data_IF_056717787521
#
_entry.id   IF_056717787521
#
_cell.length_a   1.000
_cell.length_b   1.000
_cell.length_c   1.000
_cell.angle_alpha   90.00
_cell.angle_beta   90.00
_cell.angle_gamma   90.00
#
_symmetry.space_group_name_H-M   'P 1'
#
loop_
_entity.id
_entity.type
_entity.pdbx_description
1 polymer ?
#
# COMPACT_ATOMS: atom_id res chain seq x y z
N UNK A 1 3.31 6.04 8.94
CA UNK A 1 2.03 6.32 9.03
C UNK A 1 1.48 6.81 10.47
N UNK A 2 1.25 7.48 11.23
CA UNK A 2 0.82 7.70 12.33
C UNK A 2 -1.06 7.31 12.07
N UNK A 3 -1.03 6.29 12.36
CA UNK A 3 -2.81 6.00 12.28
C UNK A 3 -3.39 6.64 13.31
N UNK A 4 -3.48 7.26 12.63
CA UNK A 4 -4.77 8.17 14.05
C UNK A 4 -5.45 7.70 15.36
N UNK A 5 -4.81 7.82 16.16
CA UNK A 5 -4.60 7.56 17.43
C UNK A 5 -6.17 7.65 17.74
N UNK A 6 -7.35 7.14 17.70
CA UNK A 6 -8.17 6.93 18.24
C UNK A 6 -8.79 7.94 19.19
N UNK A 7 -8.60 8.79 18.93
CA UNK A 7 -9.69 10.49 19.67
C UNK A 7 -11.28 10.15 19.15
N UNK A 8 -11.85 9.46 19.82
CA UNK A 8 -13.13 9.56 19.79
C UNK A 8 -13.71 11.10 19.10
N UNK A 9 -14.05 10.64 17.68
CA UNK A 9 -14.86 11.84 16.79
C UNK A 9 -16.33 11.94 17.40
N UNK A 10 -16.71 12.27 18.16
CA UNK A 10 -18.10 12.35 18.42
C UNK A 10 -18.48 14.06 18.31
N UNK A 11 -17.67 14.47 17.31
CA UNK A 11 -17.69 15.79 16.58
C UNK A 11 -18.19 15.89 15.52
N UNK A 12 -19.61 15.93 14.94
CA UNK A 12 -20.58 15.99 13.71
C UNK A 12 -20.62 17.25 13.30
N UNK A 13 -19.82 18.24 14.00
CA UNK A 13 -19.79 19.55 13.61
C UNK A 13 -18.65 19.91 13.89
N UNK A 14 -18.87 20.91 12.27
CA UNK A 14 -17.22 21.81 12.23
C UNK A 14 -17.80 23.30 13.26
N UNK A 15 -16.03 23.72 13.27
CA UNK A 15 -16.28 25.07 13.89
C UNK A 15 -17.02 25.88 12.85
N UNK A 16 -17.45 27.14 13.83
CA UNK A 16 -18.70 27.97 12.84
C UNK A 16 -17.52 28.70 12.03
N UNK A 17 -18.06 29.14 10.72
CA UNK A 17 -16.96 29.33 9.15
C UNK A 17 -17.36 31.06 9.96
N UNK A 18 -16.49 31.77 9.74
CA UNK A 18 -16.82 33.34 9.79
C UNK A 18 -17.09 33.72 7.98
N UNK A 19 -17.71 34.66 8.10
CA UNK A 19 -18.42 34.78 6.89
C UNK A 19 -17.90 35.67 5.89
N UNK A 20 -17.58 35.34 4.54
CA UNK A 20 -16.50 35.65 3.76
C UNK A 20 -14.93 34.68 3.02
N UNK A 21 -15.34 33.74 2.60
CA UNK A 21 -14.81 32.89 1.23
C UNK A 21 -15.61 32.10 0.91
N UNK A 22 -15.75 31.79 -0.44
CA UNK A 22 -16.10 30.75 -0.97
C UNK A 22 -15.46 29.64 -0.54
N UNK A 23 -14.34 29.21 0.33
CA UNK A 23 -14.26 27.72 1.08
C UNK A 23 -12.87 28.20 1.88
N UNK A 24 -13.85 27.83 3.05
CA UNK A 24 -13.17 27.97 4.68
C UNK A 24 -11.93 27.10 4.88
N UNK A 25 -10.96 27.22 4.53
CA UNK A 25 -9.49 26.31 4.55
C UNK A 25 -9.76 25.41 5.65
N UNK A 26 -9.90 26.14 6.97
CA UNK A 26 -10.31 25.47 8.03
C UNK A 26 -11.34 23.87 8.05
N UNK A 27 -12.13 24.44 7.71
CA UNK A 27 -13.57 24.07 7.37
C UNK A 27 -12.91 22.51 6.60
N UNK A 28 -12.63 23.37 5.24
CA UNK A 28 -12.23 22.03 4.17
C UNK A 28 -11.48 20.93 4.63
N UNK A 29 -10.36 21.33 5.34
CA UNK A 29 -9.52 20.30 6.02
C UNK A 29 -10.54 19.74 6.59
N UNK A 30 -10.93 19.99 7.79
CA UNK A 30 -11.61 19.30 8.63
C UNK A 30 -12.42 17.79 7.89
N UNK A 31 -13.18 18.49 7.09
CA UNK A 31 -14.40 17.08 5.79
C UNK A 31 -12.92 16.46 5.16
N UNK A 32 -12.32 17.25 4.68
CA UNK A 32 -10.87 16.15 4.46
C UNK A 32 -10.40 14.98 4.73
N UNK A 33 -10.18 15.11 6.23
CA UNK A 33 -9.65 14.53 7.15
C UNK A 33 -10.43 13.48 7.07
N UNK A 34 -11.74 13.43 7.44
CA UNK A 34 -12.76 12.50 7.91
C UNK A 34 -12.94 11.76 6.22
N UNK A 35 -12.86 12.18 5.33
CA UNK A 35 -12.60 11.61 3.71
C UNK A 35 -11.58 11.41 3.56
N UNK A 36 -10.14 10.92 4.16
CA UNK A 36 -9.04 10.21 4.03
C UNK A 36 -9.08 9.14 5.07
N UNK A 37 -9.84 9.28 6.25
CA UNK A 37 -10.15 7.76 6.98
C UNK A 37 -10.66 7.16 6.81
N UNK A 38 -12.48 7.95 5.82
CA UNK A 38 -12.86 6.81 4.58
C UNK A 38 -12.08 6.06 3.60
N UNK A 39 -11.26 6.55 2.85
CA UNK A 39 -10.36 6.13 2.12
C UNK A 39 -9.69 5.05 2.31
N UNK A 40 -9.24 5.21 3.90
CA UNK A 40 -8.06 4.69 4.39
C UNK A 40 -8.92 2.79 4.48
N UNK A 41 -10.55 2.88 4.67
CA UNK A 41 -11.11 1.82 4.81
C UNK A 41 -10.99 0.40 3.60
N UNK A 42 -10.09 1.16 2.31
CA UNK A 42 -10.28 0.40 1.12
C UNK A 42 -8.51 0.20 0.87
N UNK A 43 -7.80 0.17 2.18
CA UNK A 43 -6.63 0.03 1.74
C UNK A 43 -6.52 -1.43 1.89
N UNK A 44 -5.40 -1.81 0.54
CA UNK A 44 -5.82 -3.14 0.31
C UNK A 44 -6.33 -4.48 -0.48
N UNK A 45 -7.49 -3.41 -0.64
CA UNK A 45 -8.66 -4.31 -1.11
C UNK A 45 -9.07 -3.46 -2.94
N UNK A 46 -8.34 -2.34 -2.83
CA UNK A 46 -8.78 -1.54 -4.18
C UNK A 46 -7.90 -1.95 -5.13
N UNK A 47 -6.91 -2.36 -5.48
CA UNK A 47 -6.03 -2.28 -6.34
C UNK A 47 -6.51 -3.39 -7.97
N UNK A 48 -6.33 -3.38 -8.94
CA UNK A 48 -5.56 -2.14 -8.76
C UNK A 48 -6.22 -0.30 -8.78
N UNK A 49 -7.13 -0.20 -8.20
CA UNK A 49 -7.39 1.39 -8.58
C UNK A 49 -7.06 1.79 -7.25
N UNK A 50 -7.29 3.12 -7.12
CA UNK A 50 -7.06 3.69 -6.01
C UNK A 50 -7.76 3.57 -4.51
N UNK A 51 -7.08 3.75 -3.56
CA UNK A 51 -8.34 4.08 -2.26
C UNK A 51 -8.98 5.33 -2.32
N UNK A 52 -10.51 5.62 -2.34
CA UNK A 52 -10.98 6.95 -2.48
C UNK A 52 -12.20 6.65 -1.58
N UNK A 53 -11.76 8.04 -0.73
CA UNK A 53 -13.09 8.22 0.50
C UNK A 53 -14.07 9.70 -0.28
N UNK A 54 -15.16 9.51 -0.18
CA UNK A 54 -16.07 10.74 0.22
C UNK A 54 -16.86 11.30 0.74
N UNK A 55 -17.59 12.16 1.48
CA UNK A 55 -18.14 13.08 2.34
C UNK A 55 -18.84 14.50 1.93
N UNK A 56 -20.49 13.96 1.95
CA UNK A 56 -21.11 14.48 1.61
C UNK A 56 -21.89 15.49 2.58
N UNK A 57 -21.47 16.75 3.30
CA UNK A 57 -21.94 17.91 4.01
C UNK A 57 -22.63 18.57 3.37
N UNK A 58 -23.65 19.09 4.63
CA UNK A 58 -24.68 19.90 4.19
C UNK A 58 -25.36 20.78 5.59
N UNK A 59 -25.27 22.05 5.29
CA UNK A 59 -25.72 22.72 6.64
C UNK A 59 -24.12 22.37 7.85
N UNK A 60 -22.80 22.14 7.41
CA UNK A 60 -22.13 22.04 8.41
C UNK A 60 -21.89 20.49 9.36
N UNK A 61 -23.08 19.75 8.39
CA UNK A 61 -23.39 18.54 9.25
C UNK A 61 -22.84 17.47 8.18
N UNK A 62 -22.55 16.30 8.26
CA UNK A 62 -22.04 15.33 7.72
C UNK A 62 -23.61 14.76 7.01
N UNK A 63 -23.88 14.43 5.70
CA UNK A 63 -25.32 13.63 5.92
C UNK A 63 -25.06 12.17 4.88
N UNK A 64 -23.90 11.90 4.83
CA UNK A 64 -23.63 10.71 3.45
C UNK A 64 -21.82 10.70 3.91
N UNK A 65 -21.12 9.29 3.88
CA UNK A 65 -20.28 9.00 3.69
C UNK A 65 -20.01 7.90 2.61
N UNK A 66 -18.97 7.69 1.74
CA UNK A 66 -18.32 6.57 0.70
C UNK A 66 -17.16 6.11 0.96
N UNK A 67 -17.02 5.03 0.58
CA UNK A 67 -15.63 4.89 0.27
C UNK A 67 -15.39 3.53 -0.93
N UNK A 68 -13.78 3.64 -1.63
CA UNK A 68 -14.43 2.30 -2.93
C UNK A 68 -14.07 1.36 -1.92
N UNK A 69 -14.75 0.42 -1.89
CA UNK A 69 -14.65 -1.34 -1.45
C UNK A 69 -13.37 -2.02 -1.98
N UNK A 70 -13.69 -2.28 -3.42
CA UNK A 70 -13.06 -3.28 -4.58
C UNK A 70 -13.26 -2.66 -5.74
N UNK A 71 -12.11 -3.16 -6.58
CA UNK A 71 -11.96 -3.09 -7.95
C UNK A 71 -13.26 -3.40 -8.42
N UNK A 72 -13.90 -2.99 -9.44
CA UNK A 72 -14.93 -3.18 -10.17
C UNK A 72 -16.35 -3.02 -9.33
N UNK A 73 -16.36 -2.34 -8.17
CA UNK A 73 -18.30 -1.98 -7.46
C UNK A 73 -17.77 -0.48 -7.32
N UNK A 74 -19.01 0.30 -6.94
CA UNK A 74 -19.38 1.55 -7.26
C UNK A 74 -17.98 2.33 -6.30
N UNK A 75 -17.60 3.48 -6.52
CA UNK A 75 -16.12 4.60 -6.43
C UNK A 75 -17.68 5.25 -5.74
N UNK A 76 -16.51 6.09 -4.47
CA UNK A 76 -16.88 6.51 -3.33
C UNK A 76 -17.76 7.39 -3.58
N UNK A 77 -17.34 8.51 -4.21
CA UNK A 77 -18.22 9.25 -4.59
C UNK A 77 -19.46 8.97 -4.94
N UNK A 78 -20.32 7.96 -5.53
CA UNK A 78 -21.36 7.36 -6.01
C UNK A 78 -22.15 6.94 -4.53
N UNK A 79 -20.98 5.93 -3.89
CA UNK A 79 -21.69 4.99 -2.74
C UNK A 79 -22.08 6.44 -1.26
N UNK A 80 -21.24 7.71 -2.09
CA UNK A 80 -21.84 8.41 -0.67
C UNK A 80 -22.80 9.12 -1.53
N UNK A 81 -22.88 9.39 -2.71
CA UNK A 81 -24.22 10.35 -3.35
C UNK A 81 -25.55 9.30 -2.91
N UNK A 82 -25.56 7.91 -3.56
CA UNK A 82 -26.45 6.86 -3.39
C UNK A 82 -26.86 7.30 -1.38
N UNK A 83 -26.41 6.92 -0.94
CA UNK A 83 -26.59 7.23 0.73
C UNK A 83 -26.97 8.34 1.26
N UNK A 84 -26.37 9.25 0.07
CA UNK A 84 -27.84 10.85 0.51
C UNK A 84 -28.84 10.77 0.00
N UNK A 85 -28.73 10.52 -1.20
CA UNK A 85 -30.52 10.47 -2.07
C UNK A 85 -30.85 12.17 -2.10
N UNK A 86 -31.88 12.44 -2.17
CA UNK A 86 -32.56 13.84 -2.32
C UNK A 86 -31.73 14.67 -1.71
N UNK A 87 -30.87 14.35 -0.54
CA UNK A 87 -30.43 15.40 0.58
C UNK A 87 -28.98 15.53 -0.36
N UNK A 88 -28.34 14.85 -1.02
CA UNK A 88 -26.97 15.42 -1.60
C UNK A 88 -27.26 16.93 -2.11
N UNK A 89 -28.72 17.02 -3.05
CA UNK A 89 -28.88 18.59 -3.70
C UNK A 89 -28.37 19.88 -2.65
N UNK A 90 -27.44 20.66 -3.38
CA UNK A 90 -26.87 21.34 -2.62
C UNK A 90 -26.10 21.27 -1.65
N UNK A 91 -25.74 19.89 -1.52
CA UNK A 91 -24.30 19.83 -0.40
C UNK A 91 -22.86 20.39 -0.99
N UNK A 92 -22.16 20.30 0.07
CA UNK A 92 -20.79 20.47 -0.62
C UNK A 92 -20.13 18.47 -0.51
N UNK A 93 -19.68 18.13 -1.64
CA UNK A 93 -18.84 16.98 -1.23
C UNK A 93 -17.05 17.30 -1.54
N UNK A 94 -17.02 16.51 -0.33
CA UNK A 94 -15.21 16.66 -0.38
C UNK A 94 -14.79 14.46 -0.86
N UNK A 95 -13.57 14.76 -1.60
CA UNK A 95 -13.34 13.40 -1.90
C UNK A 95 -11.81 13.34 -2.39
N UNK A 96 -11.12 12.51 -1.65
CA UNK A 96 -9.80 12.61 -1.43
C UNK A 96 -9.21 12.40 -2.48
N UNK A 97 -9.67 12.31 -4.28
CA UNK A 97 -8.64 12.31 -5.67
C UNK A 97 -10.03 12.96 -6.34
N UNK A 98 -9.35 13.14 -7.30
CA UNK A 98 -10.50 13.74 -8.50
C UNK A 98 -11.29 12.69 -8.78
N UNK A 99 -12.53 13.18 -8.97
CA UNK A 99 -13.85 12.27 -9.66
C UNK A 99 -13.61 12.05 -11.03
N UNK A 100 -13.89 10.87 -11.52
CA UNK A 100 -13.29 10.17 -12.83
C UNK A 100 -14.41 11.04 -14.27
N UNK A 101 -13.58 11.23 -15.44
CA UNK A 101 -14.13 11.31 -16.34
C UNK A 101 -14.66 10.78 -17.63
N UNK A 102 -14.59 9.14 -17.29
CA UNK A 102 -14.39 8.21 -18.58
C UNK A 102 -15.50 7.36 -17.91
N UNK A 103 -16.21 6.57 -19.12
CA UNK A 103 -17.12 5.33 -19.05
C UNK A 103 -15.62 4.48 -19.25
N UNK A 104 -15.87 3.74 -17.69
CA UNK A 104 -15.33 2.24 -17.52
C UNK A 104 -16.15 1.19 -17.14
N UNK A 105 -16.70 0.50 -16.24
CA UNK A 105 -17.63 -0.65 -15.79
C UNK A 105 -18.85 0.53 -15.65
N UNK A 106 -18.84 1.65 -14.95
CA UNK A 106 -19.75 2.54 -14.51
C UNK A 106 -19.87 3.53 -15.02
N UNK A 107 -20.78 4.32 -15.29
CA UNK A 107 -20.53 6.23 -15.49
C UNK A 107 -19.66 7.10 -15.14
N UNK A 108 -18.79 7.84 -15.55
CA UNK A 108 -18.31 9.04 -14.50
C UNK A 108 -18.74 9.30 -13.23
N UNK A 109 -17.86 9.66 -12.62
CA UNK A 109 -18.20 10.17 -10.83
C UNK A 109 -18.81 11.41 -11.22
N UNK A 110 -17.77 12.49 -12.31
CA UNK A 110 -18.50 13.78 -12.57
C UNK A 110 -20.19 13.86 -13.08
N UNK A 111 -20.96 13.22 -13.73
CA UNK A 111 -21.96 13.26 -14.18
C UNK A 111 -22.38 13.01 -12.93
N UNK A 112 -22.45 11.84 -12.21
CA UNK A 112 -23.30 11.50 -11.11
C UNK A 112 -23.18 12.79 -9.82
N UNK A 113 -22.35 13.43 -9.77
CA UNK A 113 -21.94 14.52 -8.82
C UNK A 113 -22.96 15.89 -9.16
N UNK A 114 -22.93 15.94 -10.78
CA UNK A 114 -23.62 17.19 -11.82
C UNK A 114 -24.80 16.48 -11.41
N UNK A 115 -25.26 15.33 -11.87
CA UNK A 115 -27.08 15.18 -11.79
C UNK A 115 -27.73 15.11 -10.10
N UNK A 116 -27.06 14.63 -9.35
CA UNK A 116 -26.94 14.80 -7.94
C UNK A 116 -27.42 16.34 -7.95
N UNK A 117 -27.17 17.17 -8.39
CA UNK A 117 -27.50 18.85 -7.78
C UNK A 117 -26.04 19.18 -6.93
N UNK A 118 -25.42 19.07 -6.64
CA UNK A 118 -24.20 19.05 -5.53
C UNK A 118 -23.52 20.66 -6.01
N UNK A 119 -23.22 21.33 -4.92
CA UNK A 119 -23.17 22.70 -5.04
C UNK A 119 -21.39 22.89 -4.54
N UNK A 120 -21.34 22.47 -4.47
CA UNK A 120 -19.53 22.74 -4.54
C UNK A 120 -18.69 21.32 -4.28
N UNK A 121 -17.27 21.04 -4.93
CA UNK A 121 -16.80 19.83 -4.85
C UNK A 121 -15.43 20.39 -4.34
N UNK A 122 -14.62 19.45 -3.28
CA UNK A 122 -13.42 19.79 -2.71
C UNK A 122 -13.00 18.40 -2.87
N UNK A 123 -11.80 18.31 -3.71
CA UNK A 123 -10.81 17.60 -4.09
C UNK A 123 -9.24 17.34 -3.51
N UNK A 124 -8.95 16.47 -3.09
CA UNK A 124 -7.44 16.26 -2.54
C UNK A 124 -6.09 16.37 -3.08
N UNK A 125 -6.43 15.50 -3.98
CA UNK A 125 -5.50 15.25 -5.20
C UNK A 125 -6.09 15.48 -6.20
N UNK A 126 -5.09 15.55 -7.52
CA UNK A 126 -5.54 14.98 -8.71
C UNK A 126 -5.12 13.49 -9.04
N UNK A 127 -6.30 13.71 -10.20
CA UNK A 127 -5.61 11.90 -10.75
C UNK A 127 -4.31 12.00 -11.54
N UNK A 128 -3.22 11.04 -11.22
CA UNK A 128 -2.25 11.04 -12.51
C UNK A 128 -2.23 10.65 -13.75
N UNK A 129 -3.64 9.79 -13.67
CA UNK A 129 -3.81 9.04 -15.24
C UNK A 129 -4.23 9.90 -16.17
N UNK A 130 -3.59 10.31 -17.13
CA UNK A 130 -3.81 10.97 -18.19
C UNK A 130 -5.42 10.76 -19.17
N UNK A 131 -6.09 9.39 -18.81
CA UNK A 131 -7.37 9.37 -19.01
C UNK A 131 -8.33 10.49 -17.98
N UNK A 132 -7.51 10.75 -16.93
CA UNK A 132 -8.62 11.30 -15.86
C UNK A 132 -8.23 13.18 -16.00
N UNK A 133 -6.98 13.21 -15.67
CA UNK A 133 -6.44 13.96 -15.28
C UNK A 133 -6.92 15.50 -15.55
N UNK A 134 -7.58 16.34 -14.77
CA UNK A 134 -8.30 17.17 -15.30
C UNK A 134 -9.24 17.79 -15.87
N UNK A 135 -10.05 16.63 -16.28
CA UNK A 135 -11.00 16.13 -16.73
C UNK A 135 -12.41 16.42 -16.26
N UNK A 136 -12.84 15.57 -15.46
CA UNK A 136 -13.28 15.65 -13.97
C UNK A 136 -13.56 17.14 -13.46
N UNK A 137 -12.51 17.86 -13.18
CA UNK A 137 -12.89 19.19 -12.44
C UNK A 137 -13.54 20.09 -13.54
N UNK A 138 -13.01 19.85 -15.16
CA UNK A 138 -13.07 21.04 -16.02
C UNK A 138 -14.67 20.61 -16.23
N UNK A 139 -14.91 18.94 -16.54
CA UNK A 139 -16.61 19.47 -16.53
C UNK A 139 -17.94 19.71 -15.50
N UNK A 140 -17.18 19.64 -14.48
CA UNK A 140 -17.87 20.02 -13.44
C UNK A 140 -17.97 21.64 -13.31
N UNK A 141 -16.78 22.26 -13.39
CA UNK A 141 -16.96 23.42 -13.59
C UNK A 141 -17.65 24.10 -14.76
N UNK A 142 -17.73 23.61 -15.84
CA UNK A 142 -18.34 23.73 -16.45
C UNK A 142 -19.76 23.35 -16.55
N UNK A 143 -20.10 22.79 -15.92
CA UNK A 143 -21.72 22.49 -15.29
C UNK A 143 -21.58 23.21 -14.34
N UNK A 144 -21.58 24.60 -13.83
CA UNK A 144 -21.74 25.75 -12.98
C UNK A 144 -20.89 25.19 -11.24
N UNK A 145 -20.34 23.88 -10.99
CA UNK A 145 -19.86 23.39 -9.75
C UNK A 145 -18.79 24.33 -9.60
N UNK A 146 -18.52 24.90 -8.34
CA UNK A 146 -17.29 25.34 -7.57
C UNK A 146 -16.73 24.06 -7.53
N UNK A 147 -15.78 24.53 -7.78
CA UNK A 147 -14.20 23.35 -7.34
C UNK A 147 -13.21 23.60 -7.05
N UNK A 148 -12.96 23.59 -5.70
CA UNK A 148 -11.26 23.59 -4.84
C UNK A 148 -10.64 22.40 -4.85
N UNK A 149 -9.21 22.52 -5.36
CA UNK A 149 -8.32 21.66 -5.43
C UNK A 149 -7.45 21.59 -4.27
N UNK A 150 -6.31 20.52 -4.09
CA UNK A 150 -5.33 21.13 -3.33
C UNK A 150 -5.28 20.72 -1.74
N UNK A 151 -6.54 20.04 -1.12
CA UNK A 151 -6.77 20.50 0.37
C UNK A 151 -6.97 18.82 0.69
N UNK A 152 -5.30 19.13 2.05
CA UNK A 152 -4.43 17.69 1.81
C UNK A 152 -4.24 16.69 0.65
N UNK A 153 -3.71 17.50 -0.36
CA UNK A 153 -3.23 16.81 -1.51
C UNK A 153 -1.57 15.77 -0.99
N UNK A 154 -1.07 16.06 -0.23
CA UNK A 154 -0.07 15.19 0.21
C UNK A 154 -0.43 14.22 0.69
N UNK A 155 -0.97 14.41 2.08
CA UNK A 155 -1.72 12.90 2.80
C UNK A 155 -2.79 12.56 2.21
N UNK A 156 -3.11 13.09 0.57
CA UNK A 156 -4.24 11.67 -0.15
C UNK A 156 -3.44 11.09 -1.00
N UNK A 157 -2.04 11.90 -1.73
CA UNK A 157 -0.90 11.18 -2.47
C UNK A 157 -0.09 10.55 -1.73
N UNK A 158 -0.25 10.68 -0.03
CA UNK A 158 0.61 9.21 1.09
C UNK A 158 -0.18 7.93 0.49
N UNK A 159 -1.51 8.63 0.78
CA UNK A 159 -2.43 6.64 0.64
C UNK A 159 -2.24 6.18 -0.49
N UNK A 160 -2.09 6.51 -1.70
CA UNK A 160 -2.30 6.50 -3.09
C UNK A 160 -1.30 6.35 -3.85
N UNK A 161 0.49 6.37 -2.99
CA UNK A 161 1.35 6.51 -3.52
C UNK A 161 1.72 4.66 -4.07
N UNK A 162 1.30 4.03 -4.11
CA UNK A 162 1.35 3.00 -4.83
C UNK A 162 0.64 2.97 -6.50
N UNK A 163 -0.58 3.28 -6.31
CA UNK A 163 -1.24 3.70 -7.46
C UNK A 163 -1.03 4.61 -8.12
N UNK A 164 0.01 5.71 -7.93
CA UNK A 164 0.38 6.54 -9.06
C UNK A 164 1.73 6.37 -9.19
N UNK A 165 2.54 5.12 -8.73
CA UNK A 165 3.15 4.75 -8.82
C UNK A 165 3.43 3.93 -10.34
N UNK A 166 2.51 2.86 -10.09
CA UNK A 166 2.12 2.30 -10.89
C UNK A 166 1.63 2.84 -12.07
N UNK A 167 0.57 4.12 -12.20
CA UNK A 167 0.23 4.82 -13.53
C UNK A 167 1.13 5.32 -13.51
N UNK A 168 2.41 5.79 -13.51
CA UNK A 168 3.47 6.60 -13.75
C UNK A 168 4.31 5.72 -14.51
N UNK A 169 4.92 4.52 -13.79
CA UNK A 169 6.33 3.66 -14.25
C UNK A 169 5.83 2.62 -14.74
N UNK A 170 4.77 1.96 -14.60
CA UNK A 170 4.15 0.82 -14.84
C UNK A 170 4.58 -0.37 -13.73
N UNK A 171 5.15 0.44 -12.53
CA UNK A 171 5.99 -0.35 -11.38
C UNK A 171 4.89 -0.80 -10.26
N UNK A 172 4.84 -1.36 -9.42
CA UNK A 172 4.23 -1.69 -8.09
C UNK A 172 5.23 -0.64 -7.31
N UNK A 173 4.52 -0.02 -5.68
CA UNK A 173 5.43 0.55 -5.02
C UNK A 173 5.89 -1.29 -4.20
N UNK A 174 7.41 -0.51 -3.60
CA UNK A 174 7.88 -1.61 -3.23
C UNK A 174 8.93 -0.66 -1.78
N UNK A 175 7.88 -1.72 -0.88
CA UNK A 175 8.43 -1.64 0.30
C UNK A 175 9.07 -2.48 1.16
N UNK A 176 10.40 -2.70 1.56
CA UNK A 176 11.57 -3.35 2.43
C UNK A 176 11.08 -3.02 3.99
N UNK A 177 10.74 -4.25 4.45
CA UNK A 177 10.38 -4.92 5.55
C UNK A 177 11.06 -5.34 6.44
N UNK A 178 11.89 -4.55 7.34
CA UNK A 178 12.93 -5.43 8.03
C UNK A 178 12.95 -5.25 9.58
N UNK A 179 13.32 -6.29 10.89
CA UNK A 179 13.33 -6.04 12.17
C UNK A 179 14.38 -6.22 12.40
N UNK A 180 15.47 -5.43 13.12
CA UNK A 180 16.74 -5.66 13.43
C UNK A 180 17.40 -5.27 15.07
N UNK A 181 18.27 -5.68 15.55
CA UNK A 181 18.87 -5.16 16.59
C UNK A 181 19.43 -3.66 16.51
N UNK A 182 19.81 -3.09 17.43
CA UNK A 182 20.21 -1.52 17.73
C UNK A 182 21.36 -1.22 17.10
N UNK A 183 22.28 -2.61 16.88
CA UNK A 183 23.51 -2.64 15.71
C UNK A 183 23.15 -3.42 14.73
N UNK A 184 22.20 -3.08 13.98
CA UNK A 184 21.72 -3.25 12.17
C UNK A 184 21.54 -4.56 12.20
N UNK A 185 22.06 -5.58 13.28
CA UNK A 185 21.76 -7.30 12.83
C UNK A 185 20.18 -7.72 12.58
N UNK A 186 19.83 -8.86 11.65
CA UNK A 186 18.89 -9.42 11.13
C UNK A 186 18.58 -10.52 12.03
N UNK A 187 20.19 -11.22 12.23
CA UNK A 187 20.07 -12.60 13.10
C UNK A 187 21.61 -12.53 13.98
N UNK A 188 21.85 -13.82 14.61
CA UNK A 188 22.91 -13.73 15.11
C UNK A 188 23.99 -14.53 14.23
N UNK A 189 25.05 -14.81 14.28
CA UNK A 189 25.83 -16.09 13.15
C UNK A 189 25.59 -16.82 12.93
N UNK A 190 24.70 -17.73 14.02
CA UNK A 190 24.25 -18.91 13.80
C UNK A 190 22.84 -19.08 12.75
N UNK A 191 22.32 -17.94 12.89
CA UNK A 191 20.96 -17.80 12.11
C UNK A 191 20.31 -16.98 13.08
N UNK A 192 19.75 -17.66 14.07
CA UNK A 192 18.97 -16.83 14.89
C UNK A 192 18.36 -15.91 14.93
N UNK A 193 17.18 -15.75 15.05
CA UNK A 193 16.76 -14.27 14.64
C UNK A 193 14.96 -14.14 15.78
N UNK A 194 15.11 -15.06 16.29
CA UNK A 194 13.38 -15.07 17.18
C UNK A 194 13.71 -15.24 18.59
N UNK A 195 13.29 -13.64 19.40
CA UNK A 195 12.35 -13.14 18.46
C UNK A 195 13.19 -11.70 18.43
N UNK A 196 13.38 -10.73 17.36
CA UNK A 196 14.10 -9.57 17.60
C UNK A 196 13.35 -8.75 17.91
N UNK A 197 11.94 -8.55 17.79
CA UNK A 197 11.06 -7.42 17.74
C UNK A 197 9.93 -8.10 18.54
N UNK A 198 9.46 -7.17 19.57
CA UNK A 198 8.39 -7.67 20.78
C UNK A 198 6.64 -7.33 19.76
N UNK A 199 6.09 -7.95 20.69
CA UNK A 199 4.57 -8.90 20.27
C UNK A 199 3.64 -7.19 19.48
N UNK A 200 3.89 -5.90 20.31
CA UNK A 200 3.80 -4.69 19.01
C UNK A 200 4.29 -4.18 17.98
N UNK A 201 5.17 -4.59 17.88
CA UNK A 201 5.86 -4.51 16.27
C UNK A 201 5.09 -5.45 15.38
N UNK A 202 5.34 -7.45 15.81
CA UNK A 202 4.56 -8.28 14.86
C UNK A 202 3.12 -7.60 14.48
N UNK A 203 2.51 -6.99 15.71
CA UNK A 203 0.80 -6.91 15.44
C UNK A 203 0.82 -5.88 14.04
N UNK A 204 2.16 -4.49 14.09
CA UNK A 204 1.83 -4.02 12.93
C UNK A 204 2.28 -4.35 11.60
N UNK A 205 3.18 -5.00 11.72
CA UNK A 205 3.65 -6.20 10.54
C UNK A 205 2.28 -6.69 10.14
N UNK A 206 1.65 -7.40 11.02
CA UNK A 206 0.56 -8.09 9.98
C UNK A 206 -0.72 -7.19 9.90
N UNK A 207 -0.86 -6.18 10.36
CA UNK A 207 -1.79 -4.42 9.71
C UNK A 207 -1.26 -4.35 8.14
N UNK A 208 0.67 -4.00 8.10
CA UNK A 208 0.88 -3.57 7.08
C UNK A 208 0.65 -4.93 5.71
N UNK A 209 0.70 -6.19 6.02
CA UNK A 209 0.57 -7.52 5.35
C UNK A 209 -0.87 -7.42 4.42
N UNK A 210 -1.79 -6.97 6.26
CA UNK A 210 -3.48 -6.83 5.52
C UNK A 210 -3.72 -5.64 4.49
N UNK A 211 -2.66 -4.75 4.21
CA UNK A 211 -2.69 -3.52 3.85
C UNK A 211 -1.90 -3.44 1.97
N UNK A 212 -0.98 -4.83 2.05
CA UNK A 212 -0.45 -4.59 0.66
C UNK A 212 -1.20 -5.72 -0.28
N UNK A 213 -0.29 -5.51 -1.43
CA UNK A 213 -1.50 -7.05 -2.58
C UNK A 213 -0.18 -8.30 -2.35
N UNK A 214 1.12 -8.25 -2.56
CA UNK A 214 2.20 -8.67 -2.53
C UNK A 214 2.86 -8.91 -1.14
N UNK A 215 3.71 -10.52 -0.48
CA UNK A 215 4.45 -10.47 0.24
C UNK A 215 5.28 -11.43 -0.94
N UNK A 216 6.59 -10.68 -0.83
CA UNK A 216 7.73 -11.27 -1.75
C UNK A 216 9.19 -11.56 -0.57
N UNK A 217 9.49 -12.88 -1.12
CA UNK A 217 10.76 -13.83 0.21
C UNK A 217 11.36 -14.24 -0.82
N UNK A 218 12.70 -14.35 -0.52
CA UNK A 218 13.39 -15.60 -1.08
C UNK A 218 13.78 -17.15 -0.85
N UNK A 219 14.09 -17.78 -1.36
CA UNK A 219 14.26 -19.01 -1.01
C UNK A 219 15.14 -19.39 0.41
N UNK A 220 16.26 -18.53 0.88
CA UNK A 220 16.88 -18.24 2.32
C UNK A 220 16.59 -18.07 3.08
N UNK A 221 14.94 -17.41 3.13
CA UNK A 221 13.76 -16.86 4.39
C UNK A 221 13.16 -18.19 4.50
N UNK A 222 12.90 -18.65 3.42
CA UNK A 222 11.78 -20.25 3.64
C UNK A 222 12.47 -21.04 4.20
N UNK A 223 13.83 -21.38 3.71
CA UNK A 223 14.85 -22.66 4.33
C UNK A 223 14.66 -22.07 6.01
N UNK A 224 15.13 -21.06 6.18
CA UNK A 224 15.55 -20.45 7.80
C UNK A 224 14.25 -20.28 8.52
N UNK A 225 12.86 -19.95 8.04
CA UNK A 225 12.18 -19.60 8.78
C UNK A 225 10.58 -20.32 8.71
N UNK A 226 10.56 -21.28 7.86
CA UNK A 226 9.40 -21.90 7.55
C UNK A 226 8.61 -21.04 7.49
N UNK A 227 8.07 -20.00 6.88
CA UNK A 227 7.15 -18.98 7.17
C UNK A 227 5.90 -19.52 6.14
N UNK A 228 4.71 -18.78 7.49
CA UNK A 228 3.14 -18.69 6.63
C UNK A 228 3.28 -17.92 5.83
N UNK A 229 3.57 -16.57 6.04
CA UNK A 229 3.46 -15.06 5.59
C UNK A 229 2.11 -14.58 5.53
N UNK A 230 1.48 -15.20 6.72
CA UNK A 230 -0.10 -14.69 6.53
C UNK A 230 -0.45 -13.64 6.92
N UNK A 231 -1.49 -12.75 6.85
CA UNK A 231 -2.30 -11.88 7.85
C UNK A 231 -3.07 -12.82 8.98
N UNK A 232 -2.33 -12.13 9.86
CA UNK A 232 -2.98 -12.36 11.66
C UNK A 232 -3.21 -11.08 12.47
N UNK A 233 -4.70 -10.68 12.11
CA UNK A 233 -4.62 -9.72 12.75
C UNK A 233 -5.32 -9.60 14.45
N UNK A 234 -5.10 -9.00 15.65
CA UNK A 234 -6.06 -9.69 16.44
C UNK A 234 -7.41 -9.09 16.53
N UNK A 235 -7.94 -10.06 16.75
CA UNK A 235 -9.74 -10.32 16.94
C UNK A 235 -9.77 -10.78 15.17
N UNK A 236 -8.88 -11.54 14.57
CA UNK A 236 -9.13 -12.38 13.38
C UNK A 236 -9.87 -11.22 12.03
N UNK A 237 -10.14 -11.76 11.07
CA UNK A 237 -10.24 -11.26 9.53
C UNK A 237 -8.91 -10.66 9.15
N UNK A 238 -9.24 -10.05 8.07
CA UNK A 238 -7.79 -9.30 7.28
C UNK A 238 -7.84 -10.23 6.02
N UNK A 239 -6.70 -9.99 4.96
CA UNK A 239 -6.44 -10.44 3.55
C UNK A 239 -5.09 -10.68 3.59
N UNK A 240 -4.99 -12.02 3.40
CA UNK A 240 -3.81 -12.66 3.32
C UNK A 240 -3.45 -11.81 1.49
N UNK A 241 -2.14 -11.52 1.55
CA UNK A 241 -1.86 -11.46 0.27
C UNK A 241 -0.99 -12.58 -0.41
N UNK A 242 -1.07 -11.97 -1.85
CA UNK A 242 -0.46 -12.88 -2.80
C UNK A 242 1.06 -13.14 -2.32
N UNK A 243 1.76 -14.15 -2.18
CA UNK A 243 2.66 -15.39 -1.59
C UNK A 243 3.89 -15.22 -2.97
N UNK A 244 5.06 -14.41 -2.85
CA UNK A 244 5.53 -14.78 -3.62
C UNK A 244 6.90 -15.39 -3.10
N UNK A 245 7.63 -16.16 -3.90
CA UNK A 245 8.85 -16.71 -3.50
C UNK A 245 9.95 -17.05 -4.55
N UNK A 246 11.05 -16.18 -3.81
CA UNK A 246 12.12 -16.24 -5.57
C UNK A 246 12.88 -17.47 -5.71
N UNK A 247 12.78 -18.53 -5.95
CA UNK A 247 13.84 -19.57 -5.55
C UNK A 247 14.10 -19.85 -7.24
N UNK A 248 15.16 -19.15 -7.55
CA UNK A 248 15.51 -19.02 -9.10
C UNK A 248 15.59 -20.51 -9.44
N UNK A 249 16.40 -21.58 -9.20
CA UNK A 249 16.52 -22.82 -9.56
C UNK A 249 15.37 -23.81 -9.05
N UNK A 250 14.72 -23.85 -8.64
CA UNK A 250 13.70 -24.24 -7.52
C UNK A 250 14.47 -25.41 -6.47
N UNK A 251 15.44 -24.85 -5.55
CA UNK A 251 15.71 -25.56 -4.48
C UNK A 251 15.21 -25.59 -3.21
N UNK A 252 14.03 -25.55 -3.65
CA UNK A 252 13.45 -25.68 -2.02
C UNK A 252 12.24 -26.69 -2.11
N UNK A 253 11.86 -27.75 -1.15
CA UNK A 253 10.73 -28.42 -0.86
C UNK A 253 9.67 -28.12 -1.21
N UNK A 254 8.47 -28.64 -1.77
CA UNK A 254 7.08 -27.67 -1.88
C UNK A 254 6.08 -28.01 -0.46
N UNK A 255 7.24 -29.06 0.45
CA UNK A 255 6.65 -29.35 1.52
C UNK A 255 6.48 -28.20 2.32
N UNK A 256 7.82 -26.96 2.48
CA UNK A 256 7.25 -26.17 3.04
C UNK A 256 6.39 -25.55 3.00
N UNK A 257 5.95 -24.80 4.84
CA UNK A 257 4.74 -24.27 4.82
C UNK A 257 3.90 -23.18 4.14
N UNK A 258 4.57 -22.44 3.65
CA UNK A 258 4.13 -21.36 2.96
C UNK A 258 3.53 -21.96 1.47
N UNK A 259 4.11 -23.33 1.27
CA UNK A 259 3.61 -24.07 -0.28
C UNK A 259 2.44 -24.71 0.32
N UNK A 260 2.22 -25.44 1.54
CA UNK A 260 1.74 -26.59 2.02
C UNK A 260 0.13 -25.89 2.83
N UNK A 261 0.15 -24.69 3.37
CA UNK A 261 -0.99 -24.11 4.19
C UNK A 261 -1.91 -23.93 3.49
N UNK A 262 -3.30 -24.17 4.19
CA UNK A 262 -4.58 -23.32 3.72
C UNK A 262 -4.72 -22.01 3.65
N UNK A 263 -4.97 -21.13 2.67
CA UNK A 263 -5.00 -20.06 2.67
C UNK A 263 -6.30 -19.09 1.30
N UNK A 264 -6.86 -18.62 1.13
CA UNK A 264 -7.43 -18.03 0.04
C UNK A 264 -7.09 -17.41 -0.98
N UNK A 265 -5.42 -17.03 -0.11
CA UNK A 265 -4.59 -16.49 -1.46
C UNK A 265 -3.69 -17.38 -1.79
N UNK A 266 -2.84 -16.95 -3.10
CA UNK A 266 -2.84 -17.78 -3.58
C UNK A 266 -1.38 -17.76 -3.40
N UNK A 267 -0.17 -18.94 -3.90
CA UNK A 267 1.08 -18.93 -3.83
C UNK A 267 1.74 -18.84 -5.07
N UNK A 268 3.50 -18.37 -5.16
CA UNK A 268 3.70 -18.20 -6.45
C UNK A 268 5.31 -18.55 -6.06
N UNK A 269 5.85 -19.48 -6.81
CA UNK A 269 7.19 -19.58 -7.04
C UNK A 269 7.73 -18.87 -8.01
N UNK A 270 8.79 -17.90 -8.26
CA UNK A 270 9.53 -17.10 -8.97
C UNK A 270 10.73 -17.61 -9.70
N UNK A 271 10.87 -18.03 -10.64
CA UNK A 271 12.30 -19.29 -11.04
C UNK A 271 12.54 -18.84 -12.57
N UNK A 272 13.80 -19.84 -12.63
CA UNK A 272 14.88 -19.55 -14.35
C UNK A 272 13.95 -20.73 -14.90
N UNK A 273 14.18 -21.80 -13.93
CA UNK A 273 13.55 -23.03 -14.40
C UNK A 273 12.31 -23.57 -15.43
N UNK A 274 12.33 -24.23 -16.40
CA UNK A 274 10.72 -24.98 -17.06
C UNK A 274 9.87 -25.10 -16.04
N UNK A 275 8.86 -24.07 -16.09
CA UNK A 275 7.30 -24.46 -15.27
C UNK A 275 7.08 -26.35 -15.81
N UNK A 276 7.14 -26.44 -16.73
CA UNK A 276 6.46 -28.43 -17.52
C UNK A 276 7.97 -29.31 -17.03
N UNK A 277 8.95 -28.70 -16.44
CA UNK A 277 9.92 -29.90 -15.97
C UNK A 277 9.59 -30.35 -14.44
N UNK A 278 10.34 -31.62 -14.12
CA UNK A 278 9.92 -32.43 -13.12
C UNK A 278 10.18 -31.32 -11.76
N UNK A 279 10.96 -30.30 -11.41
CA UNK A 279 10.78 -29.84 -10.60
C UNK A 279 9.87 -29.32 -9.76
N UNK A 280 9.25 -28.39 -11.46
CA UNK A 280 8.10 -27.45 -11.36
C UNK A 280 6.76 -28.30 -10.89
N UNK A 281 6.58 -29.53 -11.25
CA UNK A 281 5.31 -30.04 -11.66
C UNK A 281 5.12 -30.67 -10.05
N UNK A 282 6.35 -30.63 -9.15
CA UNK A 282 6.05 -31.36 -7.45
C UNK A 282 5.34 -29.81 -7.04
N UNK A 283 5.90 -28.61 -6.98
CA UNK A 283 4.92 -27.38 -6.66
C UNK A 283 3.71 -27.17 -7.75
N UNK A 284 3.37 -26.87 -8.52
CA UNK A 284 1.96 -27.14 -9.44
C UNK A 284 0.68 -28.45 -8.57
N UNK A 285 1.11 -29.52 -8.13
CA UNK A 285 0.61 -30.41 -7.21
C UNK A 285 0.29 -29.93 -5.81
N UNK A 286 0.96 -29.28 -5.43
CA UNK A 286 0.62 -28.60 -4.10
C UNK A 286 -0.52 -27.40 -4.86
N UNK A 287 -0.90 -26.56 -5.54
CA UNK A 287 -1.42 -25.57 -6.22
C UNK A 287 -0.63 -24.53 -5.78
N UNK A 288 0.69 -24.68 -6.14
CA UNK A 288 1.55 -23.57 -6.24
C UNK A 288 2.09 -22.98 -7.65
N UNK A 289 1.79 -21.67 -7.82
CA UNK A 289 2.30 -21.04 -9.11
C UNK A 289 3.14 -21.23 -9.39
N UNK A 290 3.41 -21.64 -10.84
CA UNK A 290 5.21 -21.90 -10.76
C UNK A 290 5.01 -20.54 -12.12
N UNK A 291 6.20 -19.47 -11.96
CA UNK A 291 6.32 -18.23 -12.77
C UNK A 291 7.91 -18.92 -13.49
N UNK A 292 8.11 -18.60 -14.52
CA UNK A 292 9.80 -18.61 -15.35
C UNK A 292 9.93 -17.35 -15.55
N UNK A 293 10.98 -16.59 -15.39
CA UNK A 293 10.95 -15.26 -15.36
C UNK A 293 12.67 -15.57 -16.09
N UNK A 294 13.06 -13.88 -16.55
CA UNK A 294 14.29 -14.41 -17.53
C UNK A 294 15.30 -13.98 -16.18
N UNK A 295 16.60 -14.35 -16.65
CA UNK A 295 17.36 -14.43 -15.40
C UNK A 295 18.49 -13.12 -16.04
N UNK A 296 18.69 -12.31 -14.67
CA UNK A 296 20.04 -11.25 -14.90
C UNK A 296 21.04 -12.33 -13.74
N UNK A 297 21.97 -11.68 -13.57
CA UNK A 297 23.04 -12.34 -13.43
C UNK A 297 23.26 -13.72 -12.80
N UNK A 298 22.55 -14.88 -13.21
CA UNK A 298 22.24 -16.33 -12.80
C UNK A 298 21.13 -16.28 -11.82
N UNK A 299 19.94 -15.18 -11.76
CA UNK A 299 18.96 -14.75 -10.85
C UNK A 299 18.08 -14.56 -11.56
N UNK A 300 16.94 -14.35 -10.67
CA UNK A 300 15.38 -14.23 -11.79
C UNK A 300 15.75 -12.87 -11.80
N UNK A 301 15.36 -12.00 -12.87
CA UNK A 301 15.55 -10.45 -12.66
C UNK A 301 14.10 -9.93 -12.14
N UNK A 302 14.46 -9.32 -10.96
CA UNK A 302 13.23 -8.88 -10.28
C UNK A 302 12.52 -7.66 -10.88
N UNK A 303 12.73 -6.66 -12.29
CA UNK A 303 12.28 -5.87 -12.50
C UNK A 303 11.55 -6.57 -13.58
N UNK A 304 11.52 -7.78 -13.90
CA UNK A 304 11.14 -8.45 -15.24
C UNK A 304 9.59 -9.06 -14.04
N UNK A 305 10.16 -9.67 -13.09
CA UNK A 305 9.05 -9.78 -11.38
C UNK A 305 7.88 -8.86 -11.23
N UNK A 306 8.43 -7.85 -10.72
CA UNK A 306 7.62 -6.57 -10.61
C UNK A 306 6.77 -6.35 -11.64
N UNK A 307 7.32 -6.20 -12.77
CA UNK A 307 6.54 -5.70 -14.43
C UNK A 307 5.18 -7.46 -14.08
N UNK A 308 5.44 -7.97 -14.35
CA UNK A 308 4.77 -9.35 -14.16
C UNK A 308 3.38 -9.12 -13.19
N UNK A 309 3.87 -8.83 -12.02
CA UNK A 309 2.61 -8.38 -10.97
C UNK A 309 1.68 -7.38 -11.33
N UNK A 310 3.01 -6.47 -11.60
CA UNK A 310 2.25 -4.78 -12.20
C UNK A 310 0.85 -5.37 -12.99
N UNK A 311 1.14 -6.02 -14.20
CA UNK A 311 0.06 -7.11 -15.19
C UNK A 311 -0.95 -7.74 -14.54
N UNK A 312 -0.81 -8.09 -13.35
CA UNK A 312 -1.53 -8.87 -12.38
C UNK A 312 -2.56 -7.88 -11.89
N UNK A 313 -2.25 -6.81 -11.55
CA UNK A 313 -3.10 -5.27 -10.88
C UNK A 313 -2.59 -5.40 -9.30
N UNK A 314 -1.38 -6.13 -9.08
CA UNK A 314 -0.54 -5.56 -8.00
C UNK A 314 0.17 -4.36 -8.05
N UNK A 315 -0.16 -3.56 -7.02
CA UNK A 315 0.19 -2.10 -6.88
C UNK A 315 1.20 -1.84 -5.95
N UNK A 316 0.92 -2.61 -4.75
CA UNK A 316 2.15 -2.56 -3.70
C UNK A 316 2.95 -4.11 -3.26
N UNK A 317 3.74 -3.95 -3.40
CA UNK A 317 5.11 -5.35 -2.80
C UNK A 317 5.33 -5.06 -1.22
N UNK A 318 5.48 -5.74 -0.65
CA UNK A 318 6.36 -5.71 0.70
C UNK A 318 7.21 -7.03 0.20
N UNK A 319 8.47 -6.10 0.52
CA UNK A 319 9.70 -7.64 0.42
C UNK A 319 9.69 -7.79 2.34
N UNK A 320 9.67 -8.77 2.48
CA UNK A 320 10.35 -9.39 3.80
C UNK A 320 11.43 -10.66 3.60
N UNK A 321 12.47 -10.26 3.52
CA UNK A 321 13.52 -10.91 3.30
C UNK A 321 14.50 -11.06 3.90
N UNK A 322 15.60 -11.33 3.55
CA UNK A 322 17.34 -11.71 4.10
C UNK A 322 17.76 -10.55 3.32
N UNK A 323 19.38 -10.35 3.92
CA UNK A 323 19.96 -9.52 3.76
C UNK A 323 20.26 -9.28 2.00
N UNK A 324 20.65 -10.45 1.37
CA UNK A 324 20.50 -10.56 -0.26
C UNK A 324 19.66 -10.00 -0.92
N UNK A 325 18.22 -10.34 -0.46
CA UNK A 325 17.14 -9.98 -1.06
C UNK A 325 16.39 -8.26 -1.03
N UNK A 326 17.12 -7.91 0.25
CA UNK A 326 17.34 -6.71 0.57
C UNK A 326 18.45 -5.92 0.10
N UNK A 327 19.50 -6.49 -0.43
CA UNK A 327 20.10 -5.81 -1.43
C UNK A 327 20.37 -5.46 -2.37
N UNK A 328 19.59 -6.80 -2.68
CA UNK A 328 19.05 -6.77 -4.53
C UNK A 328 18.51 -5.88 -4.47
N UNK A 329 17.16 -5.16 -3.86
CA UNK A 329 16.25 -4.64 -4.22
C UNK A 329 16.33 -2.74 -4.12
N UNK A 330 18.22 -3.01 -3.15
CA UNK A 330 18.86 -1.79 -2.89
C UNK A 330 19.58 -1.17 -4.34
N UNK A 331 20.13 -2.29 -4.46
CA UNK A 331 21.51 -1.98 -5.69
C UNK A 331 20.55 -1.92 -6.77
N UNK A 332 19.70 -2.43 -6.90
CA UNK A 332 18.50 -2.38 -8.37
C UNK A 332 17.97 -1.46 -8.54
N UNK A 333 17.94 -0.44 -7.38
CA UNK A 333 16.78 0.96 -7.44
C UNK A 333 15.32 0.78 -7.46
N UNK A 334 14.83 -0.90 -7.31
CA UNK A 334 13.30 -1.33 -7.41
C UNK A 334 12.80 -0.93 -5.45
N UNK A 335 13.03 -0.85 -4.85
CA UNK A 335 12.79 -0.55 -3.86
C UNK A 335 12.18 0.99 -3.44
N UNK A 336 11.11 1.78 -3.19
CA UNK A 336 10.62 2.63 -2.90
C UNK A 336 10.61 3.33 -1.73
N UNK A 337 10.48 2.69 -0.65
CA UNK A 337 10.33 2.76 1.19
C UNK A 337 10.88 1.73 1.44
N UNK A 338 11.14 2.43 3.03
CA UNK A 338 11.81 1.52 4.17
C UNK A 338 10.90 1.67 5.45
N UNK A 339 10.42 0.63 6.27
CA UNK A 339 9.41 -0.04 7.18
C UNK A 339 10.87 -0.82 7.99
N UNK A 340 11.57 -0.05 8.71
CA UNK A 340 12.96 -0.64 9.71
C UNK A 340 12.22 -0.86 10.95
N UNK A 341 12.02 -1.99 11.86
CA UNK A 341 12.48 -1.86 12.96
C UNK A 341 13.65 -2.30 13.88
N UNK A 342 13.56 -1.18 14.60
CA UNK A 342 15.04 -1.47 15.20
C UNK A 342 14.43 -2.06 17.03
N UNK A 343 14.91 -3.23 17.30
CA UNK A 343 14.96 -3.70 18.34
C UNK A 343 16.44 -3.03 19.76
N UNK A 344 15.77 -2.59 21.13
CA UNK A 344 16.41 -2.63 22.00
C UNK A 344 18.09 -3.70 22.50
N UNK A 345 18.26 -4.23 21.06
CA UNK A 345 19.38 -5.74 21.59
C UNK A 345 20.67 -5.40 20.85
N UNK A 346 21.72 -5.83 21.31
CA UNK A 346 22.89 -5.83 20.44
C UNK A 346 23.42 -7.13 20.01
N UNK A 347 23.93 -7.22 19.37
CA UNK A 347 24.46 -9.13 18.56
C UNK A 347 25.70 -8.93 18.36
N UNK A 348 26.09 -7.58 17.60
CA UNK A 348 27.97 -7.66 17.24
C UNK A 348 28.35 -8.45 16.20
N UNK A 349 29.45 -8.20 16.50
CA UNK A 349 30.14 -8.84 14.69
C UNK A 349 30.18 -10.14 15.73
N UNK A 350 29.87 -11.47 14.55
CA UNK A 350 29.66 -11.51 13.32
C UNK A 350 28.13 -11.51 12.91
N UNK A 351 27.34 -11.00 13.75
CA UNK A 351 26.19 -10.68 13.40
C UNK A 351 25.59 -10.91 11.55
N UNK A 352 24.76 -11.28 11.14
CA UNK A 352 23.80 -11.03 9.80
C UNK A 352 23.46 -9.28 9.67
N UNK A 353 24.74 -8.19 8.60
CA UNK A 353 23.86 -7.29 9.03
C UNK A 353 22.64 -7.30 7.32
N UNK A 354 21.90 -6.15 7.62
CA UNK A 354 20.02 -6.74 7.02
C UNK A 354 20.53 -6.28 5.73
N UNK A 355 21.33 -4.98 5.51
CA UNK A 355 21.05 -4.76 3.54
C UNK A 355 22.23 -5.49 2.72
N UNK A 356 22.88 -6.03 3.60
CA UNK A 356 24.45 -7.27 2.31
C UNK A 356 25.01 -5.92 1.76
N UNK A 357 26.17 -6.24 1.38
CA UNK A 357 26.56 -5.55 0.50
C UNK A 357 26.15 -4.41 -0.38
N UNK A 358 26.32 -3.19 -0.66
CA UNK A 358 25.33 -2.88 -1.28
C UNK A 358 26.78 -2.02 -2.34
N UNK A 359 28.03 -2.37 -2.12
CA UNK A 359 28.69 -1.67 -3.32
C UNK A 359 29.27 -0.20 -2.81
N UNK A 360 29.04 -0.08 -1.73
CA UNK A 360 29.26 1.51 -1.17
C UNK A 360 30.87 1.45 -0.49
N UNK A 361 31.45 1.97 -1.40
CA UNK A 361 32.69 2.48 -1.04
C UNK A 361 33.58 3.85 -0.28
N UNK A 362 32.50 4.83 -0.65
CA UNK A 362 32.68 6.43 -0.38
C UNK A 362 31.36 7.05 0.32
N UNK A 363 31.57 7.45 1.44
CA UNK A 363 29.91 7.64 2.49
C UNK A 363 29.38 8.66 0.79
N UNK A 364 30.19 9.42 0.10
CA UNK A 364 29.39 10.11 -0.94
C UNK A 364 28.38 9.10 -1.81
N UNK A 365 28.83 7.67 -1.41
CA UNK A 365 28.21 6.91 -2.74
C UNK A 365 26.82 6.44 -1.73
N UNK A 366 27.01 6.49 -0.43
CA UNK A 366 25.36 6.08 0.19
C UNK A 366 24.15 6.57 -0.19
N UNK A 367 23.34 5.34 0.33
CA UNK A 367 22.32 5.76 -0.22
C UNK A 367 21.40 6.18 0.67
N UNK A 368 21.09 7.51 0.03
CA UNK A 368 20.25 8.89 1.21
C UNK A 368 18.97 8.42 1.27
N UNK A 369 18.10 8.32 2.64
CA UNK A 369 17.03 8.00 2.59
C UNK A 369 16.13 9.64 2.77
N UNK A 370 15.10 9.59 2.53
CA UNK A 370 13.98 11.04 2.33
C UNK A 370 13.04 10.87 3.61
N UNK A 371 12.32 11.87 3.91
CA UNK A 371 11.03 11.85 4.66
C UNK A 371 11.30 10.67 6.41
N UNK A 372 12.15 10.60 6.57
CA UNK A 372 12.72 9.77 7.95
C UNK A 372 11.61 10.01 8.68
N UNK A 373 10.85 8.74 9.48
CA UNK A 373 9.85 9.15 10.35
C UNK A 373 10.10 8.30 11.64
N UNK A 374 9.38 8.29 12.50
CA UNK A 374 9.56 7.29 13.80
C UNK A 374 8.61 7.20 14.32
N UNK A 375 8.50 6.03 14.95
CA UNK A 375 7.23 5.63 16.19
C UNK A 375 7.68 4.73 16.79
N UNK A 376 7.40 4.44 18.44
CA UNK A 376 7.55 3.65 19.08
C UNK A 376 6.46 2.34 19.19
N UNK A 377 6.79 1.48 19.41
CA UNK A 377 6.13 0.31 19.25
C UNK A 377 6.17 -1.12 20.48
N UNK A 378 5.86 -0.56 21.60
CA UNK A 378 6.49 -1.00 22.64
C UNK A 378 7.87 -0.25 23.20
N UNK A 379 8.82 -1.57 23.04
CA UNK A 379 10.10 -1.37 23.25
C UNK A 379 10.93 -1.09 22.07
N UNK A 380 10.39 -1.59 20.67
CA UNK A 380 10.94 -1.45 19.41
C UNK A 380 10.41 -0.15 18.92
N UNK A 381 11.63 0.52 18.08
CA UNK A 381 10.87 1.26 16.98
C UNK A 381 10.98 0.94 15.91
N UNK A 382 9.93 1.78 14.85
CA UNK A 382 9.87 1.59 13.99
C UNK A 382 10.63 2.76 13.12
N UNK A 383 11.45 2.48 12.13
CA UNK A 383 11.59 3.77 11.21
C UNK A 383 11.26 3.34 9.81
N UNK A 384 10.36 4.42 9.51
CA UNK A 384 9.88 4.98 7.63
C UNK A 384 10.43 5.71 7.11
N UNK A 385 10.96 5.42 5.81
CA UNK A 385 11.60 6.58 5.21
C UNK A 385 10.99 5.97 3.27
N UNK A 386 11.29 7.16 2.70
CA UNK A 386 11.51 7.07 1.40
C UNK A 386 12.94 6.66 0.82
N UNK A 387 12.99 5.71 -0.22
CA UNK A 387 13.90 5.27 -0.74
C UNK A 387 14.39 6.34 -2.33
#
# INVERSE_FOLDING_TARGET
MRLLTRARLEATRAPRAKRAADFDQAVAEFFMRIALEEAAKGLGRTSPNPVVGAVLVKGGRIIARGYHKKAGTAHAEVVALEAAGARAKGADLYTTLEPCDHYGRTPPCSMAIIEAGVRRVICASADPNPKVSGKGVTRMRRAGLKVLTGVLAEEADRLNRPFFKMIRTGLPWVTLKAAVTLDGKLATATGDSRWVTGAPARAWVHRLRDSVDVILVGANTVRKDDPKLTTRLPGGGGKDPLRVVVDSHLRLSPGYTVFTQRSPARTVVATLEDPEGRKARRFLAQGVDVWQLRQKVGQVDLKALLRRLAKGGHNHVMVEGGAEMYGSFLRGHLADSLSLFLAPKLIGSPGLSWAGDLGVKEMAQALAVKDLTFERHGDDILLQALL
#
